data_IF_877870723638
#
_entry.id   IF_877870723638
#
_cell.length_a   1.000
_cell.length_b   1.000
_cell.length_c   1.000
_cell.angle_alpha   90.00
_cell.angle_beta   90.00
_cell.angle_gamma   90.00
#
_symmetry.space_group_name_H-M   'P 1'
#
loop_
_entity.id
_entity.type
_entity.pdbx_description
1 polymer ?
#
# COMPACT_ATOMS: atom_id res chain seq x y z
N UNK A 1 -34.67 41.23 -56.91
CA UNK A 1 -34.45 40.46 -58.47
C UNK A 1 -33.28 39.43 -57.61
N UNK A 2 -33.55 37.77 -58.07
CA UNK A 2 -32.89 36.44 -57.59
C UNK A 2 -31.69 36.43 -57.53
N UNK A 3 -31.13 36.30 -57.05
CA UNK A 3 -30.45 34.81 -57.04
C UNK A 3 -30.33 33.76 -55.93
N UNK A 4 -30.78 32.46 -56.34
CA UNK A 4 -30.27 31.26 -55.32
C UNK A 4 -29.05 30.44 -55.92
N UNK A 5 -28.36 30.15 -54.85
CA UNK A 5 -27.62 29.19 -55.44
C UNK A 5 -27.57 27.95 -53.99
N UNK A 6 -28.11 26.88 -54.23
CA UNK A 6 -28.04 26.00 -53.19
C UNK A 6 -26.84 24.81 -53.45
N UNK A 7 -26.06 24.53 -52.21
CA UNK A 7 -25.00 23.52 -52.51
C UNK A 7 -25.62 22.69 -51.49
N UNK A 8 -26.09 21.44 -52.10
CA UNK A 8 -26.74 20.07 -51.37
C UNK A 8 -25.05 19.75 -50.60
N UNK A 9 -24.35 19.56 -49.43
CA UNK A 9 -23.56 18.75 -49.26
C UNK A 9 -23.87 17.31 -49.28
N UNK A 10 -23.36 16.55 -49.78
CA UNK A 10 -23.31 14.88 -49.62
C UNK A 10 -23.64 14.41 -48.43
N UNK A 11 -24.22 13.70 -47.70
CA UNK A 11 -24.76 13.15 -46.69
C UNK A 11 -23.68 11.98 -46.65
N UNK A 12 -22.97 11.70 -45.17
CA UNK A 12 -21.95 10.87 -44.72
C UNK A 12 -22.10 9.65 -44.66
N UNK A 13 -21.90 8.39 -45.65
CA UNK A 13 -21.85 7.43 -45.92
C UNK A 13 -22.07 6.45 -44.69
N UNK A 14 -23.06 5.22 -44.40
CA UNK A 14 -23.53 5.25 -43.32
C UNK A 14 -22.03 3.51 -42.78
N UNK A 15 -21.11 3.59 -43.76
CA UNK A 15 -20.27 2.36 -43.54
C UNK A 15 -19.06 2.74 -42.78
N UNK A 16 -18.69 4.02 -42.82
CA UNK A 16 -17.30 4.37 -41.73
C UNK A 16 -17.62 4.44 -40.58
N UNK A 17 -19.14 4.92 -40.19
CA UNK A 17 -19.36 4.71 -38.71
C UNK A 17 -19.65 3.41 -38.31
N UNK A 18 -19.62 2.18 -38.78
CA UNK A 18 -19.55 0.87 -38.77
C UNK A 18 -18.29 -0.07 -38.53
N UNK A 19 -17.32 0.54 -39.33
CA UNK A 19 -15.76 0.47 -38.88
C UNK A 19 -14.76 1.17 -37.58
N UNK A 20 -15.76 2.11 -37.57
CA UNK A 20 -14.75 2.37 -36.14
C UNK A 20 -15.75 2.25 -34.59
N UNK A 21 -17.02 1.44 -34.64
CA UNK A 21 -17.13 0.91 -33.73
C UNK A 21 -16.37 -0.30 -33.16
N UNK A 22 -15.99 -1.60 -34.01
CA UNK A 22 -15.27 -2.80 -33.96
C UNK A 22 -13.70 -2.62 -33.34
N UNK A 23 -13.37 -0.82 -33.36
CA UNK A 23 -11.98 -1.00 -33.23
C UNK A 23 -11.64 -0.49 -31.86
N UNK A 24 -12.52 -0.44 -30.75
CA UNK A 24 -12.79 0.31 -29.19
C UNK A 24 -12.65 -1.30 -28.71
N UNK A 25 -12.58 -2.23 -28.85
CA UNK A 25 -12.37 -3.97 -27.80
C UNK A 25 -10.83 -4.60 -28.13
N UNK A 26 -10.11 -3.39 -27.96
CA UNK A 26 -8.83 -4.25 -27.27
C UNK A 26 -7.73 -3.60 -26.05
N UNK A 27 -8.69 -2.75 -25.41
CA UNK A 27 -7.91 -2.08 -24.12
C UNK A 27 -9.16 -2.63 -23.13
N UNK A 28 -9.97 -3.73 -23.27
CA UNK A 28 -10.62 -4.25 -22.05
C UNK A 28 -9.85 -5.16 -21.21
N UNK A 29 -9.01 -4.23 -19.90
CA UNK A 29 -8.62 -4.48 -18.90
C UNK A 29 -9.67 -5.75 -18.30
N UNK A 30 -9.45 -6.70 -18.25
CA UNK A 30 -10.26 -8.04 -17.73
C UNK A 30 -10.25 -7.36 -16.55
N UNK A 31 -11.24 -7.38 -15.78
CA UNK A 31 -11.35 -7.42 -14.37
C UNK A 31 -10.75 -7.92 -13.77
N UNK A 32 -9.92 -8.13 -12.74
CA UNK A 32 -9.45 -9.12 -11.87
C UNK A 32 -11.26 -9.95 -11.30
N UNK A 33 -11.12 -11.33 -11.09
CA UNK A 33 -12.58 -11.90 -10.84
C UNK A 33 -12.80 -11.24 -8.85
N UNK A 34 -13.91 -10.30 -9.31
CA UNK A 34 -14.37 -9.85 -8.00
C UNK A 34 -14.96 -10.84 -7.04
N UNK A 35 -13.93 -10.09 -5.34
CA UNK A 35 -15.04 -11.26 -4.70
C UNK A 35 -16.38 -10.78 -4.33
N UNK A 36 -17.47 -11.29 -5.19
CA UNK A 36 -18.79 -11.01 -4.79
C UNK A 36 -19.22 -11.30 -3.45
N UNK A 37 -18.91 -11.03 -2.17
CA UNK A 37 -19.83 -10.91 -1.07
C UNK A 37 -20.81 -10.01 -0.69
N UNK A 38 -22.12 -9.44 -0.70
CA UNK A 38 -22.37 -8.38 -0.19
C UNK A 38 -22.42 -8.46 0.87
N UNK A 39 -21.77 -8.74 1.90
CA UNK A 39 -22.15 -7.99 3.83
C UNK A 39 -21.88 -6.36 2.95
N UNK A 40 -23.05 -5.90 3.50
CA UNK A 40 -23.18 -4.09 3.25
C UNK A 40 -22.88 -3.49 5.05
N UNK A 41 -22.09 -2.44 4.93
CA UNK A 41 -21.27 -2.08 5.72
C UNK A 41 -22.46 -1.17 6.35
N UNK A 42 -22.26 -1.40 7.72
CA UNK A 42 -23.12 -0.45 8.58
C UNK A 42 -23.11 1.30 8.75
N UNK A 43 -24.30 1.88 8.97
CA UNK A 43 -24.48 3.27 7.99
C UNK A 43 -23.99 3.95 8.75
N UNK A 44 -23.37 4.34 10.17
CA UNK A 44 -22.30 4.64 11.01
C UNK A 44 -20.93 4.74 10.20
N UNK A 45 -20.66 3.28 9.81
CA UNK A 45 -19.22 3.62 8.82
C UNK A 45 -19.07 3.90 7.40
N UNK A 46 -20.34 3.46 6.94
CA UNK A 46 -20.13 4.24 5.80
C UNK A 46 -19.75 5.76 5.60
N UNK A 47 -20.82 6.87 6.74
CA UNK A 47 -20.49 7.98 6.98
C UNK A 47 -19.48 8.25 7.53
N UNK A 48 -18.78 7.72 8.01
CA UNK A 48 -17.10 7.32 8.38
C UNK A 48 -16.54 7.72 7.09
N UNK A 49 -16.14 6.66 6.53
CA UNK A 49 -15.65 6.29 5.32
C UNK A 49 -15.76 7.29 4.02
N UNK A 50 -16.73 7.67 3.75
CA UNK A 50 -17.82 8.84 2.84
C UNK A 50 -16.49 10.16 3.26
N UNK A 51 -16.18 10.41 4.48
CA UNK A 51 -15.33 11.33 4.57
C UNK A 51 -13.93 11.22 3.95
N UNK A 52 -13.55 12.22 3.34
CA UNK A 52 -12.34 11.76 2.24
C UNK A 52 -10.96 11.97 2.34
N UNK A 53 -10.53 12.68 3.79
CA UNK A 53 -9.49 11.91 4.79
C UNK A 53 -9.34 12.49 5.70
N UNK A 54 -8.94 11.69 6.91
CA UNK A 54 -8.51 12.06 8.20
C UNK A 54 -7.21 12.56 8.14
N UNK A 55 -6.69 13.64 8.22
CA UNK A 55 -5.40 14.09 8.57
C UNK A 55 -5.06 13.92 9.68
N UNK A 56 -5.53 14.23 10.76
CA UNK A 56 -5.00 13.50 12.15
C UNK A 56 -4.47 12.13 12.33
N UNK A 57 -4.90 11.08 11.68
CA UNK A 57 -4.31 10.17 11.52
C UNK A 57 -2.47 10.03 10.91
N UNK A 58 -2.03 10.77 10.06
CA UNK A 58 -0.54 10.97 10.03
C UNK A 58 0.15 11.88 10.79
N UNK A 59 -0.46 12.95 11.21
CA UNK A 59 -0.03 13.79 12.81
C UNK A 59 -0.04 12.74 13.74
N UNK A 60 -0.82 12.09 14.36
CA UNK A 60 -0.17 10.94 15.07
C UNK A 60 0.34 9.59 14.73
N UNK A 61 0.52 9.47 13.64
CA UNK A 61 1.74 8.68 13.01
C UNK A 61 3.06 9.30 12.88
N UNK A 62 3.10 10.80 12.39
CA UNK A 62 4.25 11.24 13.06
C UNK A 62 4.68 11.63 14.27
N UNK A 63 3.64 12.29 15.49
CA UNK A 63 4.13 11.60 16.41
C UNK A 63 4.64 10.72 17.22
N UNK A 64 4.00 9.00 16.90
CA UNK A 64 4.31 8.10 17.20
C UNK A 64 6.14 7.90 16.80
N UNK A 65 6.46 8.09 15.61
CA UNK A 65 7.74 8.13 14.71
C UNK A 65 8.37 9.16 15.87
N UNK A 66 8.15 10.48 16.06
CA UNK A 66 9.17 11.05 16.80
C UNK A 66 9.29 10.59 18.04
N UNK A 67 8.88 9.67 19.08
CA UNK A 67 8.94 9.19 20.41
C UNK A 67 9.95 7.96 20.00
N UNK A 68 9.95 7.09 18.82
CA UNK A 68 10.99 6.55 19.00
C UNK A 68 12.06 7.07 18.20
N UNK A 69 12.07 8.14 17.24
CA UNK A 69 13.70 9.09 17.05
C UNK A 69 14.05 9.58 18.75
N UNK A 70 13.20 10.52 19.78
CA UNK A 70 13.73 10.63 20.61
C UNK A 70 14.16 9.92 21.89
N UNK A 71 13.57 9.08 21.49
CA UNK A 71 14.34 7.69 22.83
C UNK A 71 15.85 7.47 22.20
N UNK A 72 15.90 7.28 21.03
CA UNK A 72 17.28 6.93 20.48
C UNK A 72 18.33 8.03 20.29
N UNK A 73 17.87 9.33 20.62
CA UNK A 73 18.66 10.41 20.75
C UNK A 73 18.95 10.69 22.24
N UNK A 74 18.72 9.48 23.05
CA UNK A 74 19.36 10.33 24.61
C UNK A 74 18.31 10.59 25.39
N UNK A 75 17.06 10.81 25.26
CA UNK A 75 15.94 11.14 25.83
C UNK A 75 15.01 9.65 26.45
N UNK A 76 15.50 8.98 27.40
CA UNK A 76 14.73 7.52 28.08
C UNK A 76 13.79 8.03 28.60
N UNK A 77 13.14 8.90 29.17
CA UNK A 77 12.07 9.10 29.82
C UNK A 77 10.58 9.62 28.76
N UNK A 78 11.29 9.30 27.12
CA UNK A 78 10.07 9.00 26.14
C UNK A 78 10.26 7.79 25.65
N UNK A 79 8.45 7.36 26.12
CA UNK A 79 8.20 6.08 25.54
C UNK A 79 8.55 5.56 24.01
N UNK A 80 9.83 5.33 23.98
CA UNK A 80 9.75 5.27 22.38
C UNK A 80 9.46 3.65 21.82
N UNK A 81 8.95 2.45 22.61
CA UNK A 81 8.29 1.59 22.57
C UNK A 81 6.87 1.69 22.41
N UNK A 82 6.41 2.54 23.04
CA UNK A 82 5.19 3.35 23.11
C UNK A 82 4.68 3.73 21.34
N UNK A 83 5.94 4.41 21.22
CA UNK A 83 5.82 5.04 19.56
C UNK A 83 5.74 4.14 18.55
N UNK A 84 6.75 3.25 18.38
CA UNK A 84 6.37 1.88 18.14
C UNK A 84 5.36 0.74 18.11
N UNK A 85 4.46 0.94 18.60
CA UNK A 85 3.56 -0.15 18.94
C UNK A 85 2.10 1.03 18.46
N UNK A 86 2.38 2.14 18.55
CA UNK A 86 1.43 3.12 18.56
C UNK A 86 1.20 3.19 16.56
N UNK A 87 2.70 3.26 15.93
CA UNK A 87 2.98 3.70 14.53
C UNK A 87 2.08 2.25 13.81
N UNK A 88 2.26 0.82 14.24
CA UNK A 88 2.17 -0.29 13.98
C UNK A 88 0.07 -0.10 13.87
N UNK A 89 -0.34 -0.14 15.14
CA UNK A 89 -1.58 0.26 15.23
C UNK A 89 -2.34 1.05 14.25
N UNK A 90 -1.75 2.48 14.02
CA UNK A 90 -2.07 2.99 13.65
C UNK A 90 -1.82 2.64 11.64
N UNK A 91 -0.94 2.14 11.19
CA UNK A 91 -0.63 1.30 10.33
C UNK A 91 -2.13 0.60 9.66
N UNK A 92 -2.17 -0.76 10.66
CA UNK A 92 -2.88 -1.24 10.60
C UNK A 92 -4.49 -0.93 10.56
N UNK A 93 -4.94 0.40 11.24
CA UNK A 93 -6.13 0.64 11.05
C UNK A 93 -6.48 1.49 9.45
N UNK A 94 -5.03 1.74 9.13
CA UNK A 94 -5.18 2.83 8.03
C UNK A 94 -5.57 1.52 6.64
N UNK A 95 -4.66 0.47 6.66
CA UNK A 95 -4.87 -0.57 5.68
C UNK A 95 -6.37 -0.88 5.69
N UNK A 96 -6.69 -1.22 6.71
CA UNK A 96 -8.28 -1.65 6.95
C UNK A 96 -9.25 -0.57 6.45
N UNK A 97 -9.35 0.56 6.88
CA UNK A 97 -9.58 1.55 6.60
C UNK A 97 -9.81 1.67 5.17
N UNK A 98 -8.91 2.00 4.36
CA UNK A 98 -8.62 1.88 2.68
C UNK A 98 -9.44 0.54 2.02
N UNK A 99 -8.95 -0.51 2.55
CA UNK A 99 -9.69 -1.61 1.86
C UNK A 99 -11.31 -1.23 2.11
N UNK A 100 -11.92 -1.21 3.05
CA UNK A 100 -13.24 -1.11 3.69
C UNK A 100 -13.97 0.35 2.24
N UNK A 101 -13.08 1.64 2.03
CA UNK A 101 -13.48 2.68 1.52
C UNK A 101 -13.58 1.64 -0.17
N UNK A 102 -12.33 0.69 -0.19
CA UNK A 102 -12.23 0.32 -1.54
C UNK A 102 -13.59 -0.82 -1.91
N UNK A 103 -13.85 -1.37 -0.83
CA UNK A 103 -14.87 -2.08 -1.41
C UNK A 103 -15.91 -1.28 -0.53
N UNK A 104 -16.45 -0.15 -0.54
CA UNK A 104 -17.62 0.67 0.00
C UNK A 104 -17.86 0.91 -1.65
N UNK A 105 -16.86 1.66 -2.85
CA UNK A 105 -16.93 2.37 -3.55
C UNK A 105 -17.08 1.75 -4.77
N UNK A 106 -16.76 0.25 -4.85
CA UNK A 106 -16.29 -0.24 -5.98
C UNK A 106 -17.08 -1.63 -5.81
N UNK A 107 -17.55 -1.88 -4.92
CA UNK A 107 -18.22 -3.40 -4.58
C UNK A 107 -17.37 -4.54 -4.37
N UNK A 108 -15.92 -4.18 -4.46
CA UNK A 108 -15.29 -5.25 -4.48
C UNK A 108 -13.65 -4.85 -4.07
N UNK A 109 -12.71 -5.51 -3.57
CA UNK A 109 -11.47 -5.17 -2.81
C UNK A 109 -10.12 -5.99 -4.42
N UNK A 110 -9.91 -4.86 -4.92
CA UNK A 110 -8.48 -5.42 -5.53
C UNK A 110 -7.24 -5.29 -5.18
N UNK A 111 -6.69 -6.99 -4.64
CA UNK A 111 -5.69 -7.15 -4.25
C UNK A 111 -4.11 -6.41 -4.53
N UNK A 112 -4.32 -6.60 -6.58
CA UNK A 112 -3.45 -5.96 -7.35
C UNK A 112 -3.29 -4.36 -7.32
N UNK A 113 -4.76 -3.84 -7.62
CA UNK A 113 -4.12 -2.58 -7.58
C UNK A 113 -3.82 -1.88 -6.10
N UNK A 114 -4.33 -2.49 -5.23
CA UNK A 114 -3.95 -2.09 -3.67
C UNK A 114 -2.43 -2.50 -3.42
N UNK A 115 -1.54 -3.49 -3.93
CA UNK A 115 -0.63 -3.80 -3.73
C UNK A 115 0.39 -2.26 -5.01
N UNK A 116 -0.31 -2.55 -5.79
CA UNK A 116 0.69 -1.60 -7.08
C UNK A 116 0.69 -0.29 -6.42
N UNK A 117 -0.01 0.28 -5.89
CA UNK A 117 -0.11 2.08 -5.30
C UNK A 117 0.92 1.72 -4.42
N UNK A 118 1.08 0.81 -3.28
CA UNK A 118 1.50 0.95 -2.41
C UNK A 118 3.39 0.67 -2.84
N UNK A 119 3.76 -0.39 -3.90
CA UNK A 119 4.79 -0.67 -4.37
C UNK A 119 5.47 0.65 -4.86
N UNK A 120 4.76 1.19 -5.63
CA UNK A 120 5.07 2.40 -6.44
C UNK A 120 5.11 3.92 -5.51
N UNK A 121 4.44 3.99 -4.45
CA UNK A 121 4.78 4.89 -3.07
C UNK A 121 6.49 4.56 -2.43
N UNK A 122 6.01 3.01 -1.80
CA UNK A 122 7.40 3.13 -1.19
C UNK A 122 8.77 2.69 -1.51
N UNK A 123 8.66 1.54 -2.73
CA UNK A 123 9.99 1.09 -3.19
C UNK A 123 10.96 2.27 -4.00
N UNK A 124 10.95 3.79 -4.30
CA UNK A 124 11.51 4.21 -5.22
C UNK A 124 11.88 5.13 -3.88
N UNK A 125 11.65 5.21 -2.55
CA UNK A 125 12.39 5.73 -1.56
C UNK A 125 12.81 4.95 -1.25
N UNK A 126 12.65 4.14 -0.80
CA UNK A 126 13.68 2.90 -0.06
C UNK A 126 14.67 2.58 -1.10
N UNK A 127 14.56 2.31 -1.84
CA UNK A 127 15.59 1.89 -2.99
C UNK A 127 16.70 3.53 -3.19
N UNK A 128 16.16 4.37 -3.29
CA UNK A 128 17.42 5.58 -3.09
C UNK A 128 17.75 5.60 -2.03
N UNK A 129 17.22 5.40 -0.96
CA UNK A 129 18.22 5.05 0.68
C UNK A 129 18.97 3.68 0.38
N UNK A 130 18.64 3.09 -0.02
CA UNK A 130 19.11 1.83 -0.54
C UNK A 130 20.50 1.68 -0.95
N UNK A 131 20.24 2.55 -1.95
CA UNK A 131 21.42 3.10 -2.95
C UNK A 131 22.78 4.01 -2.20
N UNK A 132 21.97 4.82 -1.86
CA UNK A 132 22.90 5.99 -1.63
C UNK A 132 23.81 5.95 -0.28
N UNK A 133 22.90 4.69 0.69
CA UNK A 133 23.86 4.48 1.72
C UNK A 133 24.81 3.35 1.53
N UNK A 134 24.72 2.20 0.44
CA UNK A 134 25.66 1.42 0.36
C UNK A 134 26.98 2.18 -0.64
N UNK A 135 26.34 3.47 -1.18
CA UNK A 135 27.51 4.59 -2.35
C UNK A 135 28.59 5.03 -0.86
N UNK A 136 27.55 4.92 0.21
CA UNK A 136 28.05 5.82 1.19
C UNK A 136 28.72 4.98 2.20
N UNK A 137 28.85 3.55 2.12
CA UNK A 137 29.84 2.74 2.72
C UNK A 137 30.85 2.46 2.04
N UNK A 138 30.86 2.56 0.64
CA UNK A 138 31.80 2.09 0.03
C UNK A 138 32.74 3.42 -0.42
N UNK A 139 32.04 4.58 -0.01
CA UNK A 139 33.24 6.06 -0.50
C UNK A 139 33.74 5.84 1.11
N UNK A 140 33.34 5.85 2.29
CA UNK A 140 33.55 6.22 2.99
C UNK A 140 34.82 4.93 3.96
N UNK A 141 34.66 3.61 2.92
CA UNK A 141 35.72 2.49 3.26
C UNK A 141 35.04 1.33 4.53
N UNK A 142 34.07 1.86 4.73
CA UNK A 142 33.18 1.16 6.14
C UNK A 142 32.96 -0.01 5.32
N UNK A 143 32.57 -1.01 6.55
CA UNK A 143 32.00 -2.26 6.67
C UNK A 143 31.20 -2.66 5.57
N UNK A 144 30.79 -3.10 4.68
CA UNK A 144 29.59 -3.89 3.94
C UNK A 144 29.16 -5.16 4.72
N UNK A 145 28.22 -5.22 5.02
CA UNK A 145 28.23 -6.78 5.57
C UNK A 145 26.66 -7.12 4.36
N UNK A 146 27.32 -7.76 3.69
CA UNK A 146 26.44 -8.13 2.31
C UNK A 146 25.34 -8.98 2.86
N UNK A 147 25.10 -9.80 3.40
CA UNK A 147 24.15 -10.42 4.08
C UNK A 147 23.03 -10.01 4.40
N UNK A 148 23.51 -8.74 5.33
CA UNK A 148 22.58 -7.73 5.57
C UNK A 148 22.00 -6.09 4.79
N UNK A 149 22.73 -5.89 3.69
CA UNK A 149 22.23 -5.70 2.58
C UNK A 149 21.39 -6.06 1.86
N UNK A 150 21.86 -7.33 1.56
CA UNK A 150 20.66 -8.30 0.83
C UNK A 150 19.25 -8.23 1.97
N UNK A 151 19.45 -8.53 2.78
CA UNK A 151 18.03 -8.95 3.44
C UNK A 151 17.51 -7.87 3.49
N UNK A 152 18.29 -6.11 4.16
CA UNK A 152 17.63 -5.15 4.10
C UNK A 152 16.47 -4.66 2.69
N UNK A 153 17.14 -5.45 1.91
CA UNK A 153 16.16 -5.03 0.26
C UNK A 153 15.52 -6.34 -0.40
N UNK A 154 14.73 -7.00 0.58
CA UNK A 154 14.35 -7.55 0.61
C UNK A 154 12.90 -7.88 1.79
N UNK A 155 13.21 -6.59 2.36
CA UNK A 155 12.42 -6.42 3.43
C UNK A 155 12.41 -7.95 4.70
N UNK A 156 13.68 -7.96 4.84
CA UNK A 156 13.94 -9.35 6.09
C UNK A 156 15.23 -9.14 7.07
N UNK A 157 15.51 -7.45 6.96
CA UNK A 157 16.77 -7.48 7.63
C UNK A 157 16.13 -7.51 9.48
N UNK A 158 14.74 -7.71 10.01
CA UNK A 158 14.56 -8.11 11.32
C UNK A 158 14.73 -9.16 11.14
N UNK A 159 14.53 -10.02 10.48
CA UNK A 159 14.95 -11.55 10.79
C UNK A 159 16.55 -12.04 10.71
N UNK A 160 17.68 -11.45 9.88
CA UNK A 160 18.72 -10.80 10.00
C UNK A 160 19.22 -10.92 11.29
N UNK A 161 18.86 -9.71 11.93
CA UNK A 161 19.44 -9.28 13.04
C UNK A 161 18.71 -9.64 14.33
N UNK A 162 17.65 -10.72 14.06
CA UNK A 162 17.54 -11.30 15.17
C UNK A 162 18.31 -13.25 15.08
N UNK A 163 18.21 -13.67 14.18
CA UNK A 163 19.09 -14.73 14.09
C UNK A 163 20.96 -14.63 14.02
N UNK A 164 21.19 -13.54 13.46
CA UNK A 164 22.80 -13.36 12.92
C UNK A 164 23.22 -12.36 13.77
N UNK A 165 22.33 -11.48 14.49
CA UNK A 165 22.96 -10.32 15.34
C UNK A 165 22.88 -8.79 14.38
N UNK A 166 22.82 -7.82 14.97
CA UNK A 166 22.99 -6.61 14.04
C UNK A 166 24.92 -6.56 14.12
N UNK A 167 25.53 -6.32 12.97
CA UNK A 167 26.57 -5.82 12.61
C UNK A 167 26.73 -4.81 12.48
N UNK A 168 25.42 -3.45 13.27
CA UNK A 168 26.02 -2.02 13.19
C UNK A 168 26.03 -0.99 12.12
N UNK A 169 25.77 -1.87 10.85
CA UNK A 169 25.75 -1.41 9.37
C UNK A 169 24.85 -0.16 9.38
N UNK A 170 24.29 0.00 9.33
CA UNK A 170 22.71 0.92 9.86
C UNK A 170 22.03 0.12 8.67
N UNK A 171 21.87 -0.60 7.89
CA UNK A 171 20.74 -1.15 7.39
C UNK A 171 19.75 -1.79 8.32
N UNK A 172 20.12 -2.01 9.68
CA UNK A 172 19.28 -2.95 10.63
C UNK A 172 18.04 -1.56 10.63
N UNK A 173 18.26 -0.72 10.53
CA UNK A 173 17.28 0.74 10.76
C UNK A 173 16.15 -0.03 9.65
N UNK A 174 16.13 -0.74 8.78
CA UNK A 174 14.96 -0.93 7.99
C UNK A 174 14.13 -2.03 8.23
N UNK A 175 14.26 -2.34 9.79
CA UNK A 175 13.10 -3.86 10.49
C UNK A 175 11.96 -3.43 10.55
N UNK A 176 11.58 -2.41 10.86
CA UNK A 176 10.57 -1.57 10.82
C UNK A 176 9.81 -1.25 9.48
N UNK A 177 10.39 -0.90 8.74
CA UNK A 177 9.71 -0.73 7.56
C UNK A 177 9.62 -2.13 6.64
N UNK A 178 10.60 -3.58 7.07
CA UNK A 178 10.54 -4.51 6.77
C UNK A 178 9.18 -5.56 7.53
N UNK A 179 9.22 -5.21 8.56
CA UNK A 179 8.10 -5.48 9.36
C UNK A 179 6.40 -4.89 8.59
N UNK A 180 6.72 -3.33 8.49
CA UNK A 180 5.23 -3.16 7.66
C UNK A 180 5.17 -3.07 6.48
N UNK A 181 5.56 -3.87 5.51
CA UNK A 181 5.79 -4.33 4.36
C UNK A 181 5.09 -5.58 4.73
N UNK A 182 5.60 -7.01 5.22
CA UNK A 182 5.47 -8.33 5.85
C UNK A 182 3.64 -7.77 6.07
N UNK A 183 2.83 -6.76 7.02
CA UNK A 183 2.02 -6.57 7.70
C UNK A 183 1.39 -6.17 6.21
N UNK A 184 1.60 -5.58 5.04
CA UNK A 184 0.81 -5.10 4.07
C UNK A 184 0.38 -6.34 3.62
N UNK A 185 1.80 -7.12 3.33
CA UNK A 185 1.40 -8.84 2.35
C UNK A 185 -0.15 -9.41 3.19
N UNK A 186 0.46 -9.85 4.43
CA UNK A 186 -0.19 -10.63 5.36
C UNK A 186 -1.90 -9.97 5.66
N UNK A 187 -2.09 -8.76 6.31
CA UNK A 187 -3.64 -7.83 6.45
C UNK A 187 -4.07 -7.97 5.58
N UNK A 188 -4.38 -7.33 4.59
CA UNK A 188 -5.30 -7.83 3.08
C UNK A 188 -5.63 -9.19 3.27
N UNK A 189 -4.90 -10.14 2.76
CA UNK A 189 -5.25 -11.41 2.67
C UNK A 189 -5.72 -12.02 3.74
N UNK A 190 -5.58 -11.79 5.15
CA UNK A 190 -5.89 -12.29 6.22
C UNK A 190 -8.08 -11.94 6.08
N UNK A 191 -7.55 -10.40 6.02
CA UNK A 191 -9.40 -9.55 6.02
C UNK A 191 -10.18 -10.43 4.88
N UNK A 192 -9.49 -10.67 3.90
CA UNK A 192 -10.20 -11.25 2.69
C UNK A 192 -10.64 -12.35 3.09
N UNK A 193 -9.54 -13.52 3.47
CA UNK A 193 -9.98 -15.15 4.08
C UNK A 193 -10.66 -14.40 5.31
N UNK A 194 -11.14 -13.78 6.27
CA UNK A 194 -12.33 -13.72 7.33
C UNK A 194 -13.46 -13.42 6.74
N UNK A 195 -13.56 -12.44 5.63
CA UNK A 195 -14.72 -11.95 5.18
C UNK A 195 -15.53 -13.27 4.01
N UNK A 196 -14.46 -14.13 3.53
CA UNK A 196 -14.89 -15.18 2.94
C UNK A 196 -15.60 -16.53 3.50
N UNK A 197 -14.76 -16.50 4.69
CA UNK A 197 -14.94 -17.65 5.63
C UNK A 197 -15.03 -17.25 7.23
N UNK A 198 -16.28 -16.98 7.82
CA UNK A 198 -16.02 -16.28 9.27
C UNK A 198 -16.61 -17.43 10.14
N UNK A 199 -16.48 -18.33 9.58
CA UNK A 199 -16.32 -19.76 10.18
C UNK A 199 -15.16 -20.29 10.80
N UNK A 200 -14.10 -19.82 10.34
CA UNK A 200 -12.69 -19.72 9.92
C UNK A 200 -12.29 -18.68 10.80
N UNK A 201 -12.56 -17.91 11.48
CA UNK A 201 -12.16 -16.65 12.29
C UNK A 201 -11.56 -17.21 13.10
N UNK A 202 -11.88 -17.80 14.51
CA UNK A 202 -11.33 -18.32 15.52
C UNK A 202 -9.57 -18.75 15.07
N UNK A 203 -9.39 -19.46 14.22
CA UNK A 203 -8.70 -20.41 13.48
C UNK A 203 -7.52 -19.01 12.73
N UNK A 204 -8.00 -18.34 11.63
CA UNK A 204 -7.33 -17.25 11.17
C UNK A 204 -6.81 -16.44 12.48
N UNK A 205 -7.61 -15.78 13.15
CA UNK A 205 -6.92 -15.15 14.23
C UNK A 205 -6.12 -15.65 15.68
N UNK A 206 -6.24 -17.21 15.25
CA UNK A 206 -5.35 -17.86 16.27
C UNK A 206 -3.83 -17.58 15.67
N UNK A 207 -3.72 -17.92 14.62
CA UNK A 207 -2.57 -17.88 13.58
C UNK A 207 -2.05 -16.78 13.43
N UNK A 208 -2.85 -15.48 14.20
CA UNK A 208 -2.09 -13.88 14.05
C UNK A 208 -1.48 -13.70 15.03
N UNK A 209 -1.80 -14.45 16.23
CA UNK A 209 -1.34 -14.31 18.14
C UNK A 209 0.14 -15.09 18.25
#
# INVERSE_FOLDING_TARGET
MKIAWVDKAPAPAPEREARARDAGDRTTWRRPETVSGQRRLPPGLREALARSHAPGLDGLRMVAVFLVVFYHFGFQAVPGGHGVLGFFVLCGFLITWLLLKEQERFGSISLRLFYLRRLLRIVPAFLCFWLIWTAALVLTGKRIVWGQAISALVYLSNYYSAILGDPHTGYSHTWSLGIEEQFYLLWPVSLIALWRRPERAPAILAAAI
#
